data_IF_095601733586
#
_entry.id   IF_095601733586
#
_cell.length_a   1.000
_cell.length_b   1.000
_cell.length_c   1.000
_cell.angle_alpha   90.00
_cell.angle_beta   90.00
_cell.angle_gamma   90.00
#
_symmetry.space_group_name_H-M   'P 1'
#
loop_
_entity.id
_entity.type
_entity.pdbx_description
1 polymer ?
#
# COMPACT_ATOMS: atom_id res chain seq x y z
N UNK A 1 13.72 -26.81 -6.09
CA UNK A 1 13.43 -26.63 -5.25
C UNK A 1 12.77 -25.35 -4.70
N UNK A 2 13.33 -24.99 -3.60
CA UNK A 2 13.19 -23.43 -2.74
C UNK A 2 13.25 -22.27 -2.92
N UNK A 3 14.60 -22.46 -4.16
CA UNK A 3 15.47 -21.39 -4.44
C UNK A 3 14.48 -21.07 -5.72
N UNK A 4 14.35 -22.07 -6.42
CA UNK A 4 13.63 -22.07 -8.05
C UNK A 4 12.17 -21.53 -7.71
N UNK A 5 11.43 -22.28 -7.26
CA UNK A 5 9.76 -21.41 -6.79
C UNK A 5 10.42 -20.09 -6.43
N UNK A 6 10.64 -19.34 -5.73
CA UNK A 6 10.91 -18.03 -5.35
C UNK A 6 10.86 -17.49 -6.52
N UNK A 7 12.50 -17.93 -7.34
CA UNK A 7 12.74 -16.77 -8.93
C UNK A 7 11.36 -16.83 -9.73
N UNK A 8 10.72 -17.47 -9.67
CA UNK A 8 9.50 -18.23 -10.25
C UNK A 8 8.37 -17.06 -9.79
N UNK A 9 8.28 -16.84 -8.19
CA UNK A 9 7.34 -15.43 -7.73
C UNK A 9 7.76 -14.61 -7.85
N UNK A 10 8.96 -14.10 -7.87
CA UNK A 10 10.06 -12.89 -8.26
C UNK A 10 9.91 -12.85 -10.36
N UNK A 11 9.93 -13.07 -10.79
CA UNK A 11 9.77 -13.16 -12.01
C UNK A 11 8.20 -13.01 -12.55
N UNK A 12 7.05 -13.79 -12.08
CA UNK A 12 5.51 -13.42 -11.66
C UNK A 12 5.17 -11.87 -11.13
N UNK A 13 6.16 -11.85 -9.76
CA UNK A 13 6.01 -10.21 -10.05
C UNK A 13 6.08 -9.10 -10.45
N UNK A 14 7.21 -9.39 -11.36
CA UNK A 14 8.12 -8.44 -12.73
C UNK A 14 6.98 -8.29 -13.98
N UNK A 15 6.44 -9.77 -13.93
CA UNK A 15 5.35 -9.56 -15.03
C UNK A 15 4.55 -8.49 -14.88
N UNK A 16 3.61 -8.90 -14.13
CA UNK A 16 2.58 -8.14 -13.66
C UNK A 16 2.83 -6.32 -13.11
N UNK A 17 3.92 -6.19 -12.84
CA UNK A 17 4.50 -5.02 -12.81
C UNK A 17 4.25 -3.73 -14.08
N UNK A 18 4.89 -4.70 -14.97
CA UNK A 18 5.08 -4.42 -16.40
C UNK A 18 3.97 -4.06 -16.97
N UNK A 19 3.12 -5.21 -16.76
CA UNK A 19 1.41 -4.84 -17.45
C UNK A 19 1.44 -3.26 -16.56
N UNK A 20 1.07 -3.58 -15.65
CA UNK A 20 0.89 -2.02 -14.67
C UNK A 20 1.05 -1.12 -15.50
N UNK A 21 2.47 -0.86 -15.56
CA UNK A 21 3.15 0.27 -15.80
C UNK A 21 2.70 0.77 -18.05
N UNK A 22 1.91 0.12 -18.47
CA UNK A 22 1.36 0.07 -19.66
C UNK A 22 0.75 1.26 -19.42
N UNK A 23 -0.38 1.32 -18.40
CA UNK A 23 -1.50 2.17 -17.81
C UNK A 23 -0.76 3.26 -16.47
N UNK A 24 0.14 2.85 -16.26
CA UNK A 24 0.63 3.70 -15.31
C UNK A 24 0.36 5.54 -15.20
N UNK A 25 0.05 6.36 -14.31
CA UNK A 25 -0.04 7.59 -14.08
C UNK A 25 0.45 7.71 -12.51
N UNK A 26 1.37 8.84 -12.40
CA UNK A 26 1.40 9.17 -11.13
C UNK A 26 0.59 10.56 -10.31
N UNK A 27 -0.73 10.16 -11.11
CA UNK A 27 -1.98 11.13 -10.59
C UNK A 27 -3.06 9.84 -10.21
N UNK A 28 -2.81 10.02 -8.91
CA UNK A 28 -4.12 9.64 -7.98
C UNK A 28 -5.11 10.73 -8.07
N UNK A 29 -6.28 9.68 -8.65
CA UNK A 29 -8.12 10.39 -8.61
C UNK A 29 -8.01 11.41 -9.95
N UNK A 30 -7.59 11.21 -10.61
CA UNK A 30 -7.32 12.20 -11.83
C UNK A 30 -8.64 11.93 -12.81
N UNK A 31 -9.04 12.36 -13.52
CA UNK A 31 -9.83 12.08 -14.77
C UNK A 31 -9.14 11.23 -16.00
N UNK A 32 -8.24 11.63 -16.58
CA UNK A 32 -7.80 10.89 -17.46
C UNK A 32 -7.55 9.04 -17.05
N UNK A 33 -7.86 8.70 -18.39
CA UNK A 33 -8.02 6.81 -18.58
C UNK A 33 -6.80 6.67 -18.08
N UNK A 34 -5.30 6.68 -17.93
CA UNK A 34 -4.96 5.65 -16.93
C UNK A 34 -4.48 6.14 -15.71
N UNK A 35 -4.78 8.09 -15.20
CA UNK A 35 -4.81 8.15 -13.86
C UNK A 35 -6.51 7.11 -12.99
N UNK A 36 -7.43 6.66 -13.96
CA UNK A 36 -8.82 6.06 -13.82
C UNK A 36 -7.78 4.97 -13.34
N UNK A 37 -7.26 4.19 -14.16
CA UNK A 37 -7.14 2.77 -14.29
C UNK A 37 -5.68 2.64 -13.01
N UNK A 38 -5.64 3.27 -13.07
CA UNK A 38 -4.30 3.29 -11.67
C UNK A 38 -4.73 3.74 -10.03
N UNK A 39 -5.50 4.58 -10.13
CA UNK A 39 -6.25 5.02 -8.93
C UNK A 39 -7.17 3.96 -8.46
N UNK A 40 -7.73 2.66 -9.52
CA UNK A 40 -8.51 1.27 -9.29
C UNK A 40 -7.53 0.73 -9.00
N UNK A 41 -6.54 -0.05 -9.49
CA UNK A 41 -5.59 -0.89 -9.15
C UNK A 41 -4.98 -0.85 -7.86
N UNK A 42 -4.63 1.27 -7.26
CA UNK A 42 -5.00 1.47 -6.27
C UNK A 42 -5.69 0.88 -5.00
N UNK A 43 -6.73 1.41 -4.83
CA UNK A 43 -7.98 1.03 -4.16
C UNK A 43 -8.10 -0.72 -4.48
N UNK A 44 -7.97 -1.47 -5.54
CA UNK A 44 -8.15 -2.46 -5.27
C UNK A 44 -7.14 -3.06 -4.38
N UNK A 45 -5.85 -2.54 -4.15
CA UNK A 45 -4.96 -3.00 -3.29
C UNK A 45 -5.12 -2.92 -2.10
N UNK A 46 -6.18 -2.16 -1.48
CA UNK A 46 -7.00 -2.30 0.14
C UNK A 46 -7.15 -3.60 0.17
N UNK A 47 -8.22 -4.08 -0.38
CA UNK A 47 -8.68 -5.24 -0.30
C UNK A 47 -8.05 -6.55 -0.17
N UNK A 48 -6.76 -6.28 -1.07
CA UNK A 48 -6.11 -7.06 -1.05
C UNK A 48 -5.47 -7.48 0.23
N UNK A 49 -4.78 -6.61 0.94
CA UNK A 49 -4.21 -6.14 1.89
C UNK A 49 -5.23 -6.88 3.20
N UNK A 50 -6.32 -6.53 3.32
CA UNK A 50 -7.47 -7.16 4.31
C UNK A 50 -7.81 -8.46 4.18
N UNK A 51 -7.87 -8.94 3.03
CA UNK A 51 -8.01 -10.25 2.77
C UNK A 51 -6.68 -11.27 3.03
N UNK A 52 -5.44 -10.75 2.97
CA UNK A 52 -4.02 -11.39 3.21
C UNK A 52 -4.03 -10.88 4.61
N UNK A 53 -4.57 -10.22 5.41
CA UNK A 53 -4.75 -10.30 7.21
C UNK A 53 -5.88 -11.19 7.29
N UNK A 54 -6.89 -11.34 7.12
CA UNK A 54 -8.15 -12.32 7.42
C UNK A 54 -9.28 -11.43 7.80
N UNK A 55 -9.37 -10.24 7.20
CA UNK A 55 -10.16 -9.07 7.44
C UNK A 55 -11.10 -8.42 7.63
N UNK A 56 -12.30 -8.24 7.93
CA UNK A 56 -13.27 -8.05 7.39
C UNK A 56 -13.69 -6.74 7.00
N UNK A 57 -13.71 -6.50 5.47
CA UNK A 57 -14.02 -4.68 4.89
C UNK A 57 -15.05 -3.57 5.44
N UNK A 58 -15.81 -4.56 5.66
CA UNK A 58 -16.87 -3.81 6.51
C UNK A 58 -16.51 -2.82 7.74
N UNK A 59 -15.73 -4.07 8.17
CA UNK A 59 -15.24 -3.17 9.58
C UNK A 59 -14.06 -2.62 9.52
N UNK A 60 -13.12 -3.06 8.60
CA UNK A 60 -11.93 -2.46 8.63
C UNK A 60 -11.50 -1.32 7.16
N UNK A 61 -10.49 -0.83 7.61
CA UNK A 61 -10.19 0.20 6.22
C UNK A 61 -8.82 0.16 6.53
N UNK A 62 -8.05 -0.10 4.97
CA UNK A 62 -6.19 -0.34 5.19
C UNK A 62 -5.77 1.36 5.07
N UNK A 63 -4.81 1.87 5.68
CA UNK A 63 -4.28 3.45 5.19
C UNK A 63 -2.96 2.87 4.67
N UNK A 64 -2.57 3.28 3.88
CA UNK A 64 -0.86 2.71 3.62
C UNK A 64 -0.18 4.34 3.63
N UNK A 65 0.71 4.07 4.46
CA UNK A 65 2.13 4.96 4.87
C UNK A 65 3.47 4.95 4.93
N UNK A 66 3.96 5.98 4.59
CA UNK A 66 5.47 5.67 5.27
C UNK A 66 5.72 5.09 6.60
N UNK A 67 6.83 3.97 6.66
CA UNK A 67 7.01 3.63 8.23
C UNK A 67 6.55 5.11 9.22
N UNK A 68 7.33 6.75 9.21
CA UNK A 68 6.83 7.41 10.15
C UNK A 68 5.41 7.82 10.29
N UNK A 69 4.65 7.57 9.13
CA UNK A 69 3.60 7.95 9.30
C UNK A 69 2.71 6.98 9.63
N UNK A 70 3.14 5.49 9.36
CA UNK A 70 2.18 4.75 10.33
C UNK A 70 2.74 4.69 12.11
N UNK A 71 3.80 4.56 12.22
CA UNK A 71 4.08 4.84 13.43
C UNK A 71 3.31 6.32 14.48
N UNK A 72 2.85 7.30 13.62
CA UNK A 72 1.71 8.40 13.89
C UNK A 72 0.67 7.71 14.28
N UNK A 73 0.01 7.37 13.36
CA UNK A 73 -1.11 6.83 13.29
C UNK A 73 -1.38 5.63 14.13
N UNK A 74 -0.29 5.09 14.68
CA UNK A 74 -0.60 3.71 15.45
C UNK A 74 -0.52 4.16 16.82
N UNK A 75 0.26 5.36 16.87
CA UNK A 75 0.21 5.93 18.06
C UNK A 75 -1.48 6.43 19.04
N UNK A 76 -2.12 6.81 18.15
CA UNK A 76 -3.52 8.03 18.54
C UNK A 76 -4.30 6.41 18.44
N UNK A 77 -4.01 5.60 18.02
CA UNK A 77 -4.83 3.62 18.19
C UNK A 77 -5.34 3.25 19.47
N UNK A 78 -6.01 2.40 19.72
CA UNK A 78 -5.71 1.27 20.56
C UNK A 78 -4.97 -0.14 19.95
N UNK A 79 -4.54 -0.46 21.05
CA UNK A 79 -3.27 -2.13 20.27
C UNK A 79 -4.28 -2.82 19.79
N UNK A 80 -5.45 -2.98 20.04
CA UNK A 80 -6.09 -4.01 19.27
C UNK A 80 -7.52 -3.50 17.99
N UNK A 81 -7.16 -2.37 17.64
CA UNK A 81 -8.01 -1.69 16.86
C UNK A 81 -7.12 -2.15 15.33
N UNK A 82 -6.12 -2.01 15.40
CA UNK A 82 -5.03 -2.43 13.84
C UNK A 82 -4.81 -3.48 13.86
N UNK A 83 -3.88 -3.46 12.27
CA UNK A 83 -3.01 -4.91 12.30
C UNK A 83 -2.21 -3.92 11.36
N UNK A 84 -0.83 -4.56 10.86
CA UNK A 84 -0.08 -3.38 10.27
C UNK A 84 0.61 -4.85 9.64
N UNK A 85 1.45 -4.45 8.29
CA UNK A 85 2.13 -5.00 7.30
C UNK A 85 2.83 -4.09 6.55
N UNK A 86 4.18 -4.93 6.19
CA UNK A 86 4.79 -3.56 5.28
C UNK A 86 5.42 -4.71 4.09
N UNK A 87 6.47 -3.80 3.38
CA UNK A 87 6.84 -4.68 1.84
C UNK A 87 7.87 -5.34 2.75
N UNK A 88 8.57 -4.49 3.81
CA UNK A 88 9.55 -5.48 4.23
C UNK A 88 9.39 -6.26 5.05
N UNK A 89 8.44 -6.97 6.00
CA UNK A 89 7.98 -7.81 6.44
C UNK A 89 8.25 -9.22 5.49
N UNK A 90 8.08 -8.51 3.84
CA UNK A 90 7.56 -9.42 2.97
C UNK A 90 8.84 -10.05 2.31
N UNK A 91 9.68 -9.42 2.42
CA UNK A 91 11.37 -9.31 1.76
C UNK A 91 11.78 -8.16 0.88
N UNK A 92 10.40 -6.96 0.53
CA UNK A 92 10.41 -6.24 -0.31
C UNK A 92 10.91 -4.88 0.03
N UNK A 93 11.81 -4.36 -0.56
CA UNK A 93 12.26 -3.23 -0.28
C UNK A 93 11.57 -1.56 -0.79
N UNK A 94 10.34 -2.03 -0.41
CA UNK A 94 9.46 -1.20 -1.29
C UNK A 94 8.49 -0.05 -0.59
N UNK A 95 9.25 0.06 0.77
CA UNK A 95 8.94 1.16 1.38
C UNK A 95 7.37 1.19 1.82
N UNK A 96 6.84 0.63 1.94
CA UNK A 96 5.64 0.22 1.73
C UNK A 96 5.04 -0.05 3.00
N UNK A 97 4.21 0.73 4.46
CA UNK A 97 3.16 -0.33 5.48
C UNK A 97 1.62 0.18 5.32
N UNK A 98 1.17 -0.80 5.40
CA UNK A 98 -0.42 -0.76 5.27
C UNK A 98 -0.63 -1.09 6.61
N UNK A 99 -1.45 0.02 7.47
CA UNK A 99 -2.22 -0.20 8.77
C UNK A 99 -3.71 -0.24 8.27
N UNK A 100 -3.85 -1.28 9.11
CA UNK A 100 -5.29 -2.09 8.49
C UNK A 100 -6.17 -1.63 10.19
N UNK A 101 -7.15 -0.49 9.71
CA UNK A 101 -7.45 -0.07 11.11
C UNK A 101 -8.93 -0.36 11.49
N UNK A 102 -9.50 -0.38 12.38
CA UNK A 102 -10.98 -0.77 12.79
C UNK A 102 -11.94 0.92 12.00
N UNK A 103 -12.67 1.10 11.28
CA UNK A 103 -13.16 2.14 10.97
C UNK A 103 -13.82 3.10 11.94
N UNK A 104 -14.26 2.30 13.08
CA UNK A 104 -15.08 3.27 14.36
C UNK A 104 -13.69 3.49 15.60
N UNK A 105 -12.22 3.10 15.19
CA UNK A 105 -11.33 3.90 15.78
C UNK A 105 -10.66 5.16 15.24
N UNK A 106 -11.18 5.12 14.28
CA UNK A 106 -10.69 6.58 13.10
C UNK A 106 -10.97 7.80 13.79
N UNK A 107 -9.94 8.54 14.05
CA UNK A 107 -10.94 10.02 14.69
C UNK A 107 -11.73 10.90 13.56
N UNK A 108 -13.12 11.34 13.68
CA UNK A 108 -13.82 11.67 12.68
C UNK A 108 -13.11 13.60 12.41
N UNK A 109 -12.59 13.96 13.39
CA UNK A 109 -11.61 15.36 13.19
C UNK A 109 -10.29 15.34 12.11
N UNK A 110 -9.58 16.23 12.72
CA UNK A 110 -8.18 16.82 12.03
C UNK A 110 -7.27 15.54 12.01
N UNK A 111 -6.63 15.01 10.72
CA UNK A 111 -5.68 14.32 10.48
C UNK A 111 -4.60 14.30 11.42
N UNK A 112 -4.10 13.22 11.84
CA UNK A 112 -2.45 13.27 12.69
C UNK A 112 -1.40 13.87 11.93
N UNK A 113 -1.66 14.14 10.52
CA UNK A 113 -0.48 14.61 9.53
C UNK A 113 -1.64 15.33 8.37
N UNK A 114 -1.49 16.27 8.07
CA UNK A 114 -1.80 17.24 7.05
C UNK A 114 -1.10 17.10 6.23
N UNK A 115 -1.21 18.01 4.43
CA UNK A 115 -0.32 18.12 3.76
C UNK A 115 -1.24 17.61 2.53
N UNK A 116 -0.85 17.62 0.70
CA UNK A 116 -1.34 16.94 -0.29
C UNK A 116 -2.37 15.88 0.07
N UNK A 117 -3.26 15.82 -0.63
CA UNK A 117 -4.40 14.87 -0.15
C UNK A 117 -5.26 14.46 0.87
N UNK A 118 -4.75 15.12 2.01
CA UNK A 118 -5.33 15.02 3.00
C UNK A 118 -7.12 15.91 3.02
N UNK A 119 -7.22 16.64 2.26
CA UNK A 119 -7.86 18.29 2.47
C UNK A 119 -9.14 17.99 0.99
N UNK A 120 -10.10 17.93 1.26
CA UNK A 120 -11.09 17.83 -0.04
C UNK A 120 -11.26 19.58 -0.36
N UNK A 121 -11.11 20.42 0.49
CA UNK A 121 -11.57 21.74 0.45
C UNK A 121 -10.79 22.70 1.83
N UNK A 122 -9.96 23.85 1.16
CA UNK A 122 -9.04 24.45 1.59
C UNK A 122 -9.96 26.06 1.40
N UNK A 123 -10.16 27.08 2.40
CA UNK A 123 -10.17 28.30 2.66
C UNK A 123 -9.15 28.93 3.24
N UNK A 124 -9.66 30.46 3.67
CA UNK A 124 -8.63 30.99 4.66
C UNK A 124 -9.08 30.68 6.13
N UNK A 125 -10.28 30.20 6.37
CA UNK A 125 -10.52 30.22 7.48
C UNK A 125 -10.87 28.81 7.76
N UNK A 126 -11.10 27.82 7.40
CA UNK A 126 -11.43 26.92 7.31
C UNK A 126 -11.00 25.30 6.16
N UNK A 127 -11.18 24.03 6.96
CA UNK A 127 -10.86 22.85 5.77
C UNK A 127 -11.97 22.16 6.07
N UNK A 128 -12.00 21.53 5.36
CA UNK A 128 -12.75 20.78 4.77
C UNK A 128 -11.84 18.83 4.57
N UNK A 129 -11.94 18.14 5.40
CA UNK A 129 -10.78 16.89 5.53
C UNK A 129 -11.82 16.23 4.36
N UNK A 130 -10.70 15.28 3.96
CA UNK A 130 -11.06 14.39 2.66
C UNK A 130 -11.98 13.12 3.55
N UNK A 131 -12.18 12.23 2.94
CA UNK A 131 -13.09 11.32 3.22
C UNK A 131 -11.82 9.72 3.74
N UNK A 132 -12.27 9.16 4.90
CA UNK A 132 -11.19 7.71 4.88
C UNK A 132 -11.18 6.81 3.78
N UNK A 133 -9.75 6.26 3.65
CA UNK A 133 -9.01 6.51 4.21
C UNK A 133 -7.55 7.55 3.94
N UNK A 134 -8.28 8.30 2.59
CA UNK A 134 -7.78 9.52 1.99
C UNK A 134 -6.93 11.07 2.96
N UNK A 135 -7.87 11.06 3.95
CA UNK A 135 -7.03 12.02 5.19
C UNK A 135 -6.16 11.82 5.79
N UNK A 136 -5.64 10.45 6.09
CA UNK A 136 -4.92 9.87 6.66
C UNK A 136 -3.73 9.29 6.04
N UNK A 137 -3.29 9.78 4.70
CA UNK A 137 -2.52 9.76 3.38
C UNK A 137 -1.57 10.80 3.25
N UNK A 138 -1.34 11.29 3.52
CA UNK A 138 -0.73 12.68 3.62
C UNK A 138 0.71 12.40 2.32
N UNK A 139 0.44 13.62 1.17
CA UNK A 139 1.34 13.73 0.22
C UNK A 139 1.03 12.65 -0.84
N UNK A 140 2.12 12.70 -2.00
CA UNK A 140 1.82 11.67 -3.15
C UNK A 140 2.26 10.54 -2.32
N UNK A 141 1.01 9.38 -2.93
CA UNK A 141 0.86 8.13 -2.24
C UNK A 141 2.21 7.19 -3.34
N UNK A 142 2.83 6.48 -2.89
CA UNK A 142 3.94 5.72 -3.57
C UNK A 142 2.85 4.64 -4.78
N UNK A 143 2.11 4.88 -5.37
CA UNK A 143 1.13 3.87 -6.12
C UNK A 143 1.40 2.94 -6.51
N UNK A 144 2.29 2.83 -7.78
CA UNK A 144 3.48 1.76 -7.95
C UNK A 144 3.73 0.61 -7.42
N UNK A 145 4.32 1.30 -6.21
CA UNK A 145 5.18 0.39 -4.56
C UNK A 145 3.54 -0.15 -4.33
N UNK A 146 2.61 0.54 -3.62
CA UNK A 146 1.71 -0.08 -3.20
C UNK A 146 1.37 -1.13 -4.30
N UNK A 147 0.29 -0.75 -5.14
CA UNK A 147 0.35 -1.99 -6.49
C UNK A 147 1.25 -3.42 -6.11
N UNK A 148 2.34 -3.00 -6.21
CA UNK A 148 3.63 -3.77 -6.17
C UNK A 148 3.61 -4.52 -5.24
N UNK A 149 3.54 -4.24 -3.59
CA UNK A 149 2.78 -4.54 -2.56
C UNK A 149 1.78 -5.47 -2.41
N UNK A 150 0.52 -4.70 -2.93
CA UNK A 150 -0.45 -5.58 -3.11
C UNK A 150 -0.40 -7.39 -4.19
N UNK A 151 0.06 -7.23 -5.38
CA UNK A 151 0.09 -8.29 -6.10
C UNK A 151 1.33 -9.15 -5.48
N UNK A 152 2.28 -8.93 -4.29
CA UNK A 152 2.80 -9.68 -3.68
C UNK A 152 2.54 -10.76 -2.81
N UNK A 153 1.32 -9.86 -1.95
CA UNK A 153 0.67 -10.66 -1.17
C UNK A 153 -0.26 -11.57 -1.89
N UNK A 154 -0.96 -11.32 -2.72
CA UNK A 154 -1.81 -12.09 -3.84
C UNK A 154 -0.57 -13.38 -4.20
N UNK A 155 0.81 -13.12 -4.83
CA UNK A 155 1.60 -14.63 -5.15
C UNK A 155 2.20 -15.23 -3.90
N UNK A 156 2.32 -15.08 -2.63
CA UNK A 156 2.13 -15.30 -1.73
C UNK A 156 1.17 -15.78 -1.07
N UNK A 157 -0.20 -15.59 -1.27
CA UNK A 157 -1.34 -16.50 -0.95
C UNK A 157 -1.65 -17.54 -1.76
N UNK A 158 -0.69 -17.41 -2.72
CA UNK A 158 -0.99 -18.55 -3.67
C UNK A 158 -0.17 -19.77 -3.50
N UNK A 159 1.48 -19.40 -3.04
CA UNK A 159 2.08 -20.02 -3.38
C UNK A 159 2.38 -20.53 -2.23
N UNK A 160 1.53 -20.47 -0.86
CA UNK A 160 1.66 -20.44 0.87
C UNK A 160 3.47 -20.15 1.36
N UNK A 161 3.64 -19.42 0.17
CA UNK A 161 4.99 -19.09 1.04
C UNK A 161 4.62 -17.62 2.01
N UNK A 162 5.25 -16.94 3.01
CA UNK A 162 5.14 -16.01 4.09
C UNK A 162 5.83 -14.69 3.72
N UNK A 163 7.35 -14.77 2.43
CA UNK A 163 8.27 -14.15 2.54
C UNK A 163 8.77 -14.36 1.22
N UNK A 164 9.19 -13.23 0.16
CA UNK A 164 9.83 -13.21 -0.67
C UNK A 164 11.62 -13.99 -0.19
N UNK A 165 11.97 -14.67 -0.64
CA UNK A 165 13.37 -14.82 -0.23
C UNK A 165 14.41 -14.81 -1.03
N UNK A 166 15.54 -13.72 -1.45
CA UNK A 166 16.72 -13.16 -2.40
C UNK A 166 17.14 -14.67 -1.74
N UNK A 167 17.77 -15.27 -2.91
CA UNK A 167 18.90 -16.38 -3.15
C UNK A 167 19.87 -15.49 -2.81
N UNK A 168 20.42 -16.37 -1.93
CA UNK A 168 21.46 -16.32 -1.02
C UNK A 168 23.04 -15.62 -1.97
N UNK A 169 23.92 -14.22 -1.53
CA UNK A 169 24.52 -14.07 -2.66
C UNK A 169 24.69 -13.50 -3.87
N UNK A 170 22.99 -12.74 -4.71
CA UNK A 170 22.58 -12.07 -5.66
C UNK A 170 22.12 -10.98 -4.88
N UNK A 171 23.09 -10.14 -4.78
CA UNK A 171 22.88 -8.21 -4.99
C UNK A 171 22.28 -7.78 -6.19
N UNK A 172 20.59 -8.09 -6.38
CA UNK A 172 20.14 -7.75 -7.63
C UNK A 172 20.57 -6.67 -7.55
N UNK A 173 21.46 -6.17 -8.65
CA UNK A 173 21.87 -5.07 -9.47
C UNK A 173 20.91 -4.06 -8.93
N UNK A 174 21.23 -2.48 -9.12
CA UNK A 174 20.24 -1.63 -8.98
C UNK A 174 19.43 -1.51 -10.62
N UNK A 175 20.11 -2.07 -11.58
CA UNK A 175 19.27 -2.54 -13.08
C UNK A 175 18.56 -3.77 -12.89
N UNK A 176 18.74 -4.38 -12.16
CA UNK A 176 17.75 -5.48 -11.64
C UNK A 176 16.63 -5.42 -10.39
N UNK A 177 17.06 -4.24 -9.90
CA UNK A 177 16.06 -3.61 -8.60
C UNK A 177 15.62 -2.72 -8.57
N UNK A 178 15.49 -1.44 -9.74
CA UNK A 178 14.95 -0.25 -10.32
C UNK A 178 14.08 -0.63 -11.19
N UNK A 179 12.91 0.07 -11.20
CA UNK A 179 11.66 0.13 -12.33
C UNK A 179 12.08 0.48 -13.44
#
# INVERSE_FOLDING_TARGET
MLAENTLQTFAELKRSIYEVLKTYSNVHRGSGHNSQVTTHLFEQARGIVLDYLDLNKDKYVVVFCTLRSAQKLTAILGSADFRTISSEEIGLPLGVKAVAVRRIALPAGIPFQTGGGTAKLISREWVIWGKIPDKFEAGTPAIINIIAFAKALLLLRQSGDKTFKLPAGETLSAYETTF
#
